data_IF_684663147948
#
_entry.id   IF_684663147948
#
_cell.length_a   1.000
_cell.length_b   1.000
_cell.length_c   1.000
_cell.angle_alpha   90.00
_cell.angle_beta   90.00
_cell.angle_gamma   90.00
#
_symmetry.space_group_name_H-M   'P 1'
#
loop_
_entity.id
_entity.type
_entity.pdbx_description
1 polymer ?
#
# COMPACT_ATOMS: atom_id res chain seq x y z
N UNK A 1 11.15 10.90 -2.80
CA UNK A 1 10.17 10.57 -3.13
C UNK A 1 9.06 11.12 -2.45
N UNK A 2 7.69 11.44 -3.32
CA UNK A 2 6.14 12.14 -2.75
C UNK A 2 5.68 10.79 -2.32
N UNK A 3 4.64 11.64 -1.59
CA UNK A 3 3.33 10.55 -1.67
C UNK A 3 3.05 10.25 -2.70
N UNK A 4 2.39 10.75 -3.56
CA UNK A 4 2.17 10.46 -4.85
C UNK A 4 2.78 9.10 -5.95
N UNK A 5 4.40 9.51 -5.57
CA UNK A 5 5.33 8.69 -6.15
C UNK A 5 5.56 7.67 -5.31
N UNK A 6 4.89 7.12 -4.12
CA UNK A 6 5.40 5.82 -3.32
C UNK A 6 3.79 5.29 -3.70
N UNK A 7 2.88 5.85 -3.85
CA UNK A 7 1.61 5.27 -3.96
C UNK A 7 1.64 4.61 -5.61
N UNK A 8 2.19 5.13 -6.65
CA UNK A 8 2.06 4.79 -7.83
C UNK A 8 3.02 3.69 -7.54
N UNK A 9 4.23 3.77 -6.88
CA UNK A 9 5.07 2.43 -6.89
C UNK A 9 4.77 1.18 -5.92
N UNK A 10 3.90 1.41 -5.06
CA UNK A 10 3.20 0.58 -4.02
C UNK A 10 1.98 -0.25 -5.35
N UNK A 11 1.33 0.66 -5.87
CA UNK A 11 0.61 0.26 -6.45
C UNK A 11 1.64 -0.94 -7.80
N UNK A 12 2.32 -1.04 -8.58
CA UNK A 12 3.13 -1.59 -9.31
C UNK A 12 3.56 -2.44 -9.09
N UNK A 13 4.04 -2.61 -7.82
CA UNK A 13 4.32 -3.87 -7.09
C UNK A 13 3.79 -4.96 -6.19
N UNK A 14 2.82 -4.06 -6.11
CA UNK A 14 1.69 -5.30 -5.60
C UNK A 14 0.67 -5.54 -6.94
N UNK A 15 0.96 -4.65 -7.87
CA UNK A 15 -0.01 -5.86 -9.33
C UNK A 15 1.29 -6.78 -10.08
N UNK A 16 2.22 -6.70 -9.92
CA UNK A 16 2.81 -7.54 -10.17
C UNK A 16 3.57 -8.49 -8.76
N UNK A 17 3.15 -8.63 -8.10
CA UNK A 17 3.46 -9.55 -6.90
C UNK A 17 2.40 -10.96 -6.60
N UNK A 18 3.00 -12.01 -6.77
CA UNK A 18 2.00 -13.01 -6.92
C UNK A 18 0.99 -13.52 -5.57
N UNK A 19 1.14 -12.24 -5.25
CA UNK A 19 0.36 -12.39 -3.74
C UNK A 19 -1.12 -11.74 -3.57
N UNK A 20 -1.17 -10.73 -4.62
CA UNK A 20 -1.99 -10.53 -5.58
C UNK A 20 -2.56 -10.74 -7.12
N UNK A 21 -2.40 -11.88 -7.32
CA UNK A 21 -2.43 -11.88 -9.20
C UNK A 21 -4.14 -11.67 -9.67
N UNK A 22 -3.95 -10.62 -10.12
CA UNK A 22 -5.45 -10.31 -10.73
C UNK A 22 -5.76 -9.12 -10.15
N UNK A 23 -5.27 -8.63 -8.90
CA UNK A 23 -6.09 -7.26 -8.34
C UNK A 23 -5.11 -5.86 -9.11
N UNK A 24 -6.16 -5.13 -9.52
CA UNK A 24 -5.48 -4.12 -9.55
C UNK A 24 -5.83 -3.11 -8.95
N UNK A 25 -5.14 -2.35 -8.20
CA UNK A 25 -4.97 -1.02 -7.49
C UNK A 25 -5.17 0.13 -8.15
N UNK A 26 -6.22 0.62 -7.91
CA UNK A 26 -6.64 1.86 -8.96
C UNK A 26 -6.65 3.66 -8.05
N UNK A 27 -6.24 3.53 -6.70
CA UNK A 27 -6.12 4.22 -5.46
C UNK A 27 -5.46 4.02 -4.83
N UNK A 28 -4.81 4.52 -3.82
CA UNK A 28 -4.16 5.28 -2.32
C UNK A 28 -4.99 5.89 -1.06
N UNK A 29 -5.50 5.38 -0.59
CA UNK A 29 -5.53 6.45 0.76
C UNK A 29 -4.38 6.72 1.87
N UNK A 30 -3.84 8.07 1.90
CA UNK A 30 -2.65 8.29 2.76
C UNK A 30 -2.88 8.11 3.69
N UNK A 31 -2.09 7.93 5.13
CA UNK A 31 -2.14 8.05 6.19
C UNK A 31 -1.40 9.38 6.64
N UNK A 32 -1.63 10.16 7.50
CA UNK A 32 -1.12 11.34 7.97
C UNK A 32 0.15 11.50 7.95
N UNK A 33 1.45 12.40 7.88
CA UNK A 33 2.47 12.19 7.83
C UNK A 33 3.35 12.23 9.26
N UNK A 34 2.44 12.65 10.50
CA UNK A 34 2.71 12.41 11.89
C UNK A 34 2.43 11.12 12.52
N UNK A 35 1.55 10.37 11.40
CA UNK A 35 1.36 8.84 12.06
C UNK A 35 2.37 7.65 11.49
N UNK A 36 2.52 8.37 10.33
CA UNK A 36 3.48 7.51 9.75
C UNK A 36 5.17 7.15 10.69
N UNK A 37 5.66 5.96 10.81
CA UNK A 37 6.81 5.49 11.08
C UNK A 37 7.94 6.01 10.26
N UNK A 38 9.17 6.74 11.14
CA UNK A 38 10.35 7.39 10.39
C UNK A 38 11.06 6.44 9.50
N UNK A 39 10.86 7.39 8.10
CA UNK A 39 11.50 6.84 7.08
C UNK A 39 10.36 6.08 5.98
N UNK A 40 9.15 5.94 6.50
CA UNK A 40 8.06 5.56 5.51
C UNK A 40 6.97 6.58 4.97
N UNK A 41 6.34 5.92 4.06
CA UNK A 41 5.04 6.06 4.15
C UNK A 41 4.18 5.22 3.86
N UNK A 42 3.06 5.25 5.27
CA UNK A 42 1.81 4.01 4.84
C UNK A 42 0.62 4.41 4.43
N UNK A 43 0.34 4.00 3.36
CA UNK A 43 -0.60 3.70 2.66
C UNK A 43 -1.39 2.64 2.39
N UNK A 44 -3.16 2.87 2.29
CA UNK A 44 -3.73 1.94 2.03
C UNK A 44 -3.87 1.61 0.46
N UNK A 45 -3.85 0.31 0.07
CA UNK A 45 -4.14 0.92 -1.75
C UNK A 45 -5.84 0.25 -1.55
N UNK A 46 -6.59 0.50 -2.28
CA UNK A 46 -7.85 0.42 -2.84
C UNK A 46 -8.04 -0.27 -4.64
N UNK A 47 -8.78 -1.70 -4.93
CA UNK A 47 -9.52 -1.62 -6.31
C UNK A 47 -10.37 -0.80 -6.45
N UNK A 48 -10.48 -0.47 -8.03
CA UNK A 48 -11.42 -0.22 -8.66
C UNK A 48 -12.51 -0.59 -8.96
N UNK A 49 -12.85 -1.88 -8.25
CA UNK A 49 -14.31 -2.28 -8.33
C UNK A 49 -15.44 -1.59 -8.02
N UNK A 50 -16.77 -1.30 -8.48
CA UNK A 50 -17.56 -1.51 -7.67
C UNK A 50 -18.32 -2.38 -6.82
N UNK A 51 -18.52 -1.25 -5.98
CA UNK A 51 -18.75 -2.38 -4.32
C UNK A 51 -19.73 -1.79 -3.71
N UNK A 52 -21.12 -2.38 -4.00
CA UNK A 52 -22.21 -2.33 -2.86
C UNK A 52 -22.44 -2.76 -1.77
N UNK A 53 -23.24 -2.23 -1.03
CA UNK A 53 -23.87 -2.52 0.27
C UNK A 53 -22.36 -2.64 1.40
N UNK A 54 -22.59 -3.77 2.07
CA UNK A 54 -21.41 -3.47 3.06
C UNK A 54 -20.21 -4.49 2.85
N UNK A 55 -19.45 -4.02 1.62
CA UNK A 55 -18.12 -4.31 1.22
C UNK A 55 -16.93 -3.54 1.24
N UNK A 56 -15.83 -3.69 0.73
CA UNK A 56 -14.67 -2.54 0.73
C UNK A 56 -13.24 -3.26 0.05
N UNK A 57 -12.87 -2.29 -0.63
CA UNK A 57 -12.43 -2.19 -1.88
C UNK A 57 -10.81 -2.66 -1.18
N UNK A 58 -10.02 -2.46 -0.84
CA UNK A 58 -9.25 -2.57 0.41
C UNK A 58 -8.28 -3.70 0.31
N UNK A 59 -7.28 -3.69 -0.59
CA UNK A 59 -6.43 -4.51 -1.02
C UNK A 59 -5.25 -4.78 0.24
N UNK A 60 -5.14 -4.10 1.24
CA UNK A 60 -4.25 -4.06 1.92
C UNK A 60 -3.35 -2.84 2.54
N UNK A 61 -2.76 -3.02 3.34
CA UNK A 61 -1.95 -1.53 3.68
C UNK A 61 -0.61 -2.06 3.44
N UNK A 62 0.35 -0.99 3.14
CA UNK A 62 1.95 -1.01 2.65
C UNK A 62 2.37 -0.14 3.14
N UNK A 63 3.85 -0.03 3.51
CA UNK A 63 5.14 0.85 3.97
C UNK A 63 6.34 1.24 2.67
N UNK A 64 6.11 1.90 2.43
CA UNK A 64 7.02 2.43 1.09
C UNK A 64 8.11 2.91 1.87
N UNK A 65 9.53 3.10 1.81
CA UNK A 65 10.36 3.60 2.54
C UNK A 65 10.67 4.50 1.42
N UNK A 66 11.25 5.36 2.16
CA UNK A 66 11.22 7.05 1.90
C UNK A 66 12.73 7.24 0.72
N UNK A 67 13.83 6.51 0.90
CA UNK A 67 14.88 6.40 0.61
C UNK A 67 14.99 5.29 -0.61
N UNK A 68 14.59 4.43 -0.21
CA UNK A 68 15.00 3.12 -1.51
C UNK A 68 13.10 2.94 -2.39
N UNK A 69 12.29 3.00 -2.02
CA UNK A 69 11.02 2.97 -2.59
C UNK A 69 10.48 0.70 -2.34
N UNK A 70 11.45 0.98 -1.61
CA UNK A 70 11.00 -0.71 -0.94
C UNK A 70 9.74 -1.12 -0.38
N UNK A 71 8.94 -1.58 -0.79
CA UNK A 71 7.75 -1.86 -0.57
C UNK A 71 7.32 -2.91 -0.05
N UNK A 72 6.81 -2.69 1.16
CA UNK A 72 6.69 -3.96 2.46
C UNK A 72 4.69 -4.04 2.87
N UNK A 73 4.09 -4.90 3.51
CA UNK A 73 3.30 -5.29 3.77
C UNK A 73 3.03 -4.36 5.30
N UNK A 74 2.26 -3.61 5.47
CA UNK A 74 2.06 -2.87 7.05
C UNK A 74 0.92 -3.30 7.64
N UNK A 75 1.39 -4.12 9.21
CA UNK A 75 0.35 -4.46 10.01
C UNK A 75 -0.33 -3.28 10.58
N UNK A 76 -1.25 -3.05 10.03
CA UNK A 76 -2.14 -1.62 10.53
C UNK A 76 -2.42 -2.12 12.17
N UNK A 77 -2.75 -2.83 12.47
CA UNK A 77 -3.38 -3.26 14.09
C UNK A 77 -2.49 -3.04 14.78
N UNK A 78 -1.12 -3.59 14.68
CA UNK A 78 0.09 -3.60 15.75
C UNK A 78 1.01 -2.48 15.48
N UNK A 79 1.04 -1.40 14.06
CA UNK A 79 2.10 -0.70 13.53
C UNK A 79 3.14 -1.24 13.50
N UNK A 80 2.82 -2.46 12.75
CA UNK A 80 4.49 -2.93 12.62
C UNK A 80 4.59 -3.27 10.85
N UNK A 81 5.95 -3.05 10.47
CA UNK A 81 6.68 -3.54 9.15
C UNK A 81 6.51 -5.14 8.74
N UNK A 82 5.51 -5.37 8.08
CA UNK A 82 5.71 -7.33 7.67
C UNK A 82 6.93 -7.20 6.31
N UNK A 83 6.42 -8.07 5.79
CA UNK A 83 7.20 -8.75 4.69
C UNK A 83 7.24 -7.90 3.59
N UNK A 84 8.74 -8.21 2.79
CA UNK A 84 8.34 -6.90 1.62
C UNK A 84 7.82 -7.56 0.39
N UNK A 85 7.39 -6.59 -0.09
CA UNK A 85 6.69 -6.86 -1.62
C UNK A 85 7.45 -7.13 -2.56
N UNK A 86 7.86 -8.81 -3.20
CA UNK A 86 8.02 -8.57 -4.36
C UNK A 86 7.47 -8.72 -5.57
N UNK A 87 7.81 -7.56 -6.22
CA UNK A 87 7.58 -8.04 -7.65
C UNK A 87 8.27 -8.08 -9.01
#
# INVERSE_FOLDING_TARGET
MSEKQACELAMDRVANSRLLLGASAAFCDHVAAETNPTGYYVLSLHSGRDCDGICSTNLGWFAVQKSTGEVFNWNVAESKLGSPIAG
#
